data_IF_428093281203
#
_entry.id   IF_428093281203
#
_cell.length_a   1.000
_cell.length_b   1.000
_cell.length_c   1.000
_cell.angle_alpha   90.00
_cell.angle_beta   90.00
_cell.angle_gamma   90.00
#
_symmetry.space_group_name_H-M   'P 1'
#
loop_
_entity.id
_entity.type
_entity.pdbx_description
1 polymer ?
#
# COMPACT_ATOMS: atom_id res chain seq x y z
N UNK A 1 31.12 5.78 0.39
CA UNK A 1 30.61 5.87 -1.41
C UNK A 1 31.31 4.56 -1.65
N UNK A 2 30.25 3.61 -2.53
CA UNK A 2 30.87 2.57 -3.56
C UNK A 2 30.49 3.23 -5.00
N UNK A 3 31.77 3.03 -5.73
CA UNK A 3 31.51 3.50 -7.02
C UNK A 3 30.63 2.22 -8.08
N UNK A 4 30.27 1.13 -7.37
CA UNK A 4 30.49 0.11 -8.53
C UNK A 4 29.39 -1.09 -7.66
N UNK A 5 29.28 -1.92 -8.14
CA UNK A 5 28.14 -3.28 -7.28
C UNK A 5 28.42 -3.39 -5.72
N UNK A 6 27.64 -3.65 -5.20
CA UNK A 6 28.04 -3.94 -3.76
C UNK A 6 27.43 -5.36 -2.95
N UNK A 7 28.10 -5.95 -2.91
CA UNK A 7 27.00 -7.34 -2.05
C UNK A 7 28.03 -7.60 -0.87
N UNK A 8 27.23 -7.48 -0.04
CA UNK A 8 27.08 -8.06 1.75
C UNK A 8 26.11 -9.26 2.22
N UNK A 9 27.22 -10.49 2.79
CA UNK A 9 26.55 -11.40 3.82
C UNK A 9 26.70 -11.27 4.70
N UNK A 10 25.71 -11.55 5.65
CA UNK A 10 26.10 -11.42 7.15
C UNK A 10 25.37 -12.78 7.90
N UNK A 11 25.79 -13.50 8.33
CA UNK A 11 25.57 -14.79 8.63
C UNK A 11 24.32 -14.71 9.84
N UNK A 12 24.40 -14.14 10.91
CA UNK A 12 23.26 -13.54 11.53
C UNK A 12 22.61 -12.66 11.98
N UNK A 13 24.05 -11.61 13.14
CA UNK A 13 23.35 -10.39 13.05
C UNK A 13 24.06 -9.06 12.36
N UNK A 14 23.50 -8.38 11.73
CA UNK A 14 24.26 -7.37 11.13
C UNK A 14 23.76 -5.56 12.11
N UNK A 15 24.61 -5.11 12.50
CA UNK A 15 24.30 -4.07 12.98
C UNK A 15 24.95 -2.35 13.18
N UNK A 16 24.58 -1.22 12.79
CA UNK A 16 24.77 0.25 12.55
C UNK A 16 24.52 0.60 13.79
N UNK A 17 25.47 1.48 14.75
CA UNK A 17 24.84 2.09 15.75
C UNK A 17 26.24 3.53 15.54
N UNK A 18 25.12 4.67 15.21
CA UNK A 18 25.81 6.35 15.10
C UNK A 18 24.98 7.06 15.94
N UNK A 19 25.97 7.69 16.16
CA UNK A 19 25.87 9.05 17.53
C UNK A 19 25.15 9.98 16.04
N UNK A 20 25.36 9.73 14.59
CA UNK A 20 25.12 10.86 13.65
C UNK A 20 24.06 10.32 12.61
N UNK A 21 23.56 11.12 11.41
CA UNK A 21 22.43 9.83 10.25
C UNK A 21 23.45 9.42 9.47
N UNK A 22 23.40 8.20 8.91
CA UNK A 22 24.20 7.91 7.79
C UNK A 22 23.55 7.74 6.65
N UNK A 23 24.19 7.54 5.87
CA UNK A 23 24.22 7.86 4.41
C UNK A 23 24.81 6.63 4.03
N UNK A 24 24.49 5.62 2.79
CA UNK A 24 24.97 5.02 1.91
C UNK A 24 24.70 5.03 0.62
N UNK A 25 25.55 5.87 -0.29
CA UNK A 25 25.97 5.38 -1.33
C UNK A 25 27.09 4.84 -2.55
N UNK A 26 25.95 3.87 -3.35
CA UNK A 26 25.87 2.82 -4.08
C UNK A 26 25.94 3.07 -5.44
N UNK A 27 27.32 3.09 -6.10
CA UNK A 27 26.80 3.46 -7.94
C UNK A 27 25.89 2.55 -8.61
N UNK A 28 26.43 1.30 -8.18
CA UNK A 28 26.02 0.12 -9.02
C UNK A 28 24.46 -0.71 -8.24
N UNK A 29 23.86 -1.76 -8.58
CA UNK A 29 23.02 -2.43 -7.78
C UNK A 29 24.28 -3.20 -6.25
N UNK A 30 23.04 -2.91 -4.75
CA UNK A 30 23.25 -3.36 -3.85
C UNK A 30 22.48 -4.45 -3.51
N UNK A 31 22.88 -5.48 -2.98
CA UNK A 31 22.71 -6.79 -2.79
C UNK A 31 23.33 -7.05 -1.46
N UNK A 32 22.16 -7.14 -0.44
CA UNK A 32 22.49 -8.04 0.83
C UNK A 32 21.41 -8.32 1.31
N UNK A 33 22.13 -9.83 1.86
CA UNK A 33 21.34 -11.16 2.87
C UNK A 33 21.80 -10.83 4.33
N UNK A 34 20.89 -10.58 5.23
CA UNK A 34 20.93 -10.41 6.76
C UNK A 34 20.62 -11.98 7.35
N UNK A 35 21.07 -13.29 7.64
CA UNK A 35 20.56 -14.15 8.08
C UNK A 35 19.67 -14.14 9.09
N UNK A 36 19.39 -14.11 10.18
CA UNK A 36 18.67 -13.30 11.23
C UNK A 36 17.81 -12.06 10.97
N UNK A 37 18.65 -11.20 11.40
CA UNK A 37 18.32 -9.55 11.30
C UNK A 37 19.19 -8.66 11.57
N UNK A 38 19.16 -7.16 10.66
CA UNK A 38 19.62 -6.20 10.75
C UNK A 38 18.83 -5.00 11.97
N UNK A 39 19.67 -4.65 12.83
CA UNK A 39 19.40 -3.78 13.82
C UNK A 39 20.45 -2.42 13.48
N UNK A 40 19.20 -1.08 13.33
CA UNK A 40 19.47 0.10 13.18
C UNK A 40 19.92 0.95 14.13
N UNK A 41 20.51 1.52 14.62
CA UNK A 41 20.19 2.93 16.51
C UNK A 41 21.56 4.03 15.48
N UNK A 42 20.48 4.57 14.48
CA UNK A 42 20.93 6.04 14.31
C UNK A 42 20.54 7.56 14.84
N UNK A 43 21.02 7.91 15.31
CA UNK A 43 20.70 9.53 15.80
C UNK A 43 20.46 10.62 14.12
N UNK A 44 19.48 11.38 14.29
CA UNK A 44 19.21 11.97 12.79
C UNK A 44 18.34 10.76 11.96
N UNK A 45 18.91 10.50 10.40
CA UNK A 45 18.31 9.41 9.97
C UNK A 45 18.97 8.48 8.90
N UNK A 46 18.35 7.82 8.60
CA UNK A 46 19.37 7.19 7.35
C UNK A 46 18.24 6.98 6.05
N UNK A 47 19.51 7.37 5.17
CA UNK A 47 19.52 8.07 3.92
C UNK A 47 20.74 6.71 2.78
N UNK A 48 19.79 5.49 1.69
CA UNK A 48 20.43 5.11 1.12
C UNK A 48 20.14 5.41 -0.47
N UNK A 49 21.00 5.33 -0.87
CA UNK A 49 20.98 5.54 -3.24
C UNK A 49 21.66 4.47 -3.50
N UNK A 50 20.60 3.76 -4.14
CA UNK A 50 21.43 2.97 -5.38
C UNK A 50 20.68 3.13 -6.77
N UNK A 51 21.46 2.03 -7.41
CA UNK A 51 20.29 2.06 -9.08
C UNK A 51 19.41 1.03 -8.97
N UNK A 52 19.61 -0.23 -8.11
CA UNK A 52 18.91 -1.63 -7.67
C UNK A 52 18.98 -1.97 -6.52
N UNK A 53 17.94 -2.34 -5.63
CA UNK A 53 17.90 -3.05 -4.69
C UNK A 53 17.66 -3.87 -4.51
N UNK A 54 18.52 -5.10 -3.11
CA UNK A 54 17.58 -6.62 -2.88
C UNK A 54 18.08 -6.62 -1.68
N UNK A 55 17.35 -6.78 -0.60
CA UNK A 55 17.45 -7.13 0.75
C UNK A 55 16.76 -8.44 0.74
N UNK A 56 17.51 -9.10 1.53
CA UNK A 56 16.50 -10.45 2.37
C UNK A 56 16.45 -10.69 3.67
N UNK A 57 15.80 -10.22 4.11
CA UNK A 57 15.85 -10.40 5.85
C UNK A 57 14.85 -11.45 6.20
N UNK A 58 14.87 -12.51 7.27
CA UNK A 58 13.88 -12.97 8.18
C UNK A 58 12.64 -12.81 8.71
N UNK A 59 12.61 -11.37 8.70
CA UNK A 59 11.97 -10.15 9.44
C UNK A 59 12.71 -8.62 8.98
N UNK A 60 11.54 -7.98 8.53
CA UNK A 60 11.71 -6.97 8.62
C UNK A 60 10.42 -5.87 9.29
N UNK A 61 11.21 -5.01 10.15
CA UNK A 61 10.41 -4.33 11.04
C UNK A 61 10.98 -2.79 10.94
N UNK A 62 9.99 -1.68 10.98
CA UNK A 62 9.76 -0.08 11.02
C UNK A 62 9.51 0.42 12.19
N UNK A 63 9.86 0.68 12.80
CA UNK A 63 8.97 1.48 13.55
C UNK A 63 9.06 3.01 13.48
N UNK A 64 8.45 4.22 13.12
CA UNK A 64 7.91 5.43 12.60
C UNK A 64 7.40 6.00 13.75
N UNK A 65 7.89 6.91 14.12
CA UNK A 65 7.32 8.30 15.32
C UNK A 65 6.27 9.02 14.32
N UNK A 66 6.89 8.71 12.82
CA UNK A 66 6.02 10.00 11.86
C UNK A 66 5.16 9.20 11.04
N UNK A 67 4.96 9.73 10.08
CA UNK A 67 3.92 8.72 8.60
C UNK A 67 5.45 7.52 8.09
N UNK A 68 4.51 6.83 8.01
CA UNK A 68 5.06 6.17 6.52
C UNK A 68 4.92 6.12 5.17
N UNK A 69 5.65 6.19 3.62
CA UNK A 69 5.13 6.59 2.75
C UNK A 69 5.94 5.78 1.81
N UNK A 70 5.83 5.46 0.28
CA UNK A 70 6.40 4.86 -0.46
C UNK A 70 5.90 5.55 -1.71
N UNK A 71 6.89 5.55 -2.45
CA UNK A 71 6.65 6.43 -3.80
C UNK A 71 7.03 5.53 -4.86
N UNK A 72 7.00 4.97 -5.87
CA UNK A 72 7.52 4.51 -6.80
C UNK A 72 7.03 5.34 -8.37
N UNK A 73 7.96 5.13 -9.13
CA UNK A 73 7.70 6.09 -10.54
C UNK A 73 6.85 4.51 -11.00
N UNK A 74 7.59 3.20 -10.90
CA UNK A 74 6.34 1.76 -11.37
C UNK A 74 5.79 1.12 -10.53
N UNK A 75 5.51 0.20 -10.73
CA UNK A 75 4.64 -0.84 -9.65
C UNK A 75 4.93 -0.91 -8.66
N UNK A 76 4.25 -0.70 -7.64
CA UNK A 76 4.49 -1.56 -6.63
C UNK A 76 3.86 -2.41 -6.24
N UNK A 77 4.36 -3.72 -5.92
CA UNK A 77 3.57 -5.18 -6.14
C UNK A 77 4.01 -5.98 -4.41
N UNK A 78 2.99 -6.27 -3.76
CA UNK A 78 3.04 -6.52 -2.48
C UNK A 78 2.63 -8.19 -2.46
N UNK A 79 3.52 -8.78 -2.57
CA UNK A 79 3.18 -10.26 -2.38
C UNK A 79 3.39 -10.94 -1.13
N UNK A 80 2.41 -11.55 -0.29
CA UNK A 80 2.60 -11.38 1.23
C UNK A 80 1.94 -12.43 1.52
N UNK A 81 1.80 -13.74 2.39
CA UNK A 81 1.22 -15.05 2.52
C UNK A 81 -0.15 -14.09 3.27
N UNK A 82 -0.26 -13.46 4.37
CA UNK A 82 -1.15 -12.66 4.79
C UNK A 82 -0.54 -11.45 4.83
N UNK A 83 -1.41 -10.47 5.00
CA UNK A 83 -1.51 -9.04 5.70
C UNK A 83 -2.44 -8.28 6.99
N UNK A 84 -1.84 -7.79 7.77
CA UNK A 84 -3.06 -6.85 8.21
C UNK A 84 -2.73 -5.38 8.23
N UNK A 85 -3.66 -4.52 8.46
CA UNK A 85 -2.91 -3.42 8.28
C UNK A 85 -4.36 -2.27 9.07
N UNK A 86 -3.54 -1.86 10.15
CA UNK A 86 -4.10 -0.96 11.23
C UNK A 86 -3.41 0.19 10.82
N UNK A 87 -4.41 1.53 10.61
CA UNK A 87 -4.33 2.62 9.86
C UNK A 87 -4.71 3.31 11.08
N UNK A 88 -4.23 4.63 11.28
CA UNK A 88 -4.73 5.07 12.26
C UNK A 88 -5.20 6.50 11.96
N UNK A 89 -5.41 6.68 10.47
CA UNK A 89 -5.77 8.59 10.23
C UNK A 89 -6.42 8.16 9.09
N UNK A 90 -5.75 8.05 7.68
CA UNK A 90 -6.43 7.42 6.71
C UNK A 90 -5.18 7.27 5.67
N UNK A 91 -5.41 6.17 4.38
CA UNK A 91 -4.31 5.62 3.95
C UNK A 91 -4.98 5.95 2.23
N UNK A 92 -3.65 6.35 1.20
CA UNK A 92 -4.15 6.48 -0.06
C UNK A 92 -2.99 5.81 -0.63
N UNK A 93 -3.17 4.61 -1.24
CA UNK A 93 -2.08 4.20 -2.72
C UNK A 93 -2.54 4.91 -3.36
N UNK A 94 -1.26 6.10 -4.09
CA UNK A 94 -1.67 6.31 -6.13
C UNK A 94 -0.95 5.62 -6.72
N UNK A 95 -1.84 5.09 -7.81
CA UNK A 95 -1.36 4.34 -8.68
C UNK A 95 -1.54 4.78 -10.11
N UNK A 96 -0.25 5.37 -11.16
CA UNK A 96 -0.79 5.94 -12.90
C UNK A 96 -1.41 4.39 -13.62
N UNK A 97 -1.67 3.53 -13.03
CA UNK A 97 -2.07 2.13 -13.95
C UNK A 97 -3.24 1.87 -13.29
N UNK A 98 -3.69 0.37 -13.29
CA UNK A 98 -5.14 -0.06 -13.24
C UNK A 98 -4.93 -0.65 -11.50
N UNK A 99 -5.99 -0.09 -10.62
CA UNK A 99 -5.89 -0.67 -9.49
C UNK A 99 -6.64 -1.50 -9.29
N UNK A 100 -6.69 -2.77 -8.88
CA UNK A 100 -7.23 -3.98 -8.96
C UNK A 100 -7.64 -4.64 -7.27
N UNK A 101 -8.66 -5.03 -7.12
CA UNK A 101 -8.66 -5.39 -5.65
C UNK A 101 -9.17 -7.14 -6.02
N UNK A 102 -7.83 -8.19 -6.12
CA UNK A 102 -8.97 -9.53 -6.36
C UNK A 102 -8.32 -9.97 -5.32
N UNK A 103 -9.96 -10.44 -4.24
CA UNK A 103 -10.15 -11.11 -2.90
C UNK A 103 -11.12 -12.77 -3.29
N UNK A 104 -11.10 -13.45 -2.28
CA UNK A 104 -12.06 -14.40 -2.67
C UNK A 104 -13.36 -13.55 -2.01
N UNK A 105 -13.35 -13.01 -1.19
CA UNK A 105 -14.63 -12.02 -0.79
C UNK A 105 -13.72 -10.56 -0.22
N UNK A 106 -15.13 -9.35 -0.56
CA UNK A 106 -14.45 -8.11 0.25
C UNK A 106 -15.64 -7.65 0.92
N UNK A 107 -14.93 -7.10 2.47
CA UNK A 107 -16.05 -6.89 3.45
C UNK A 107 -15.26 -5.23 3.52
N UNK A 108 -16.09 -4.36 3.16
CA UNK A 108 -16.05 -2.87 3.36
C UNK A 108 -17.15 -2.82 4.49
N UNK A 109 -16.72 -2.38 5.59
CA UNK A 109 -17.37 -1.58 6.44
C UNK A 109 -17.08 -0.10 6.93
N UNK A 110 -17.76 0.49 6.98
CA UNK A 110 -17.80 2.41 7.27
C UNK A 110 -18.47 2.89 8.00
N UNK A 111 -18.60 3.13 8.80
CA UNK A 111 -19.29 4.40 9.73
C UNK A 111 -20.18 5.06 9.53
N UNK A 112 -19.62 5.88 7.98
CA UNK A 112 -20.97 6.66 7.56
C UNK A 112 -20.80 6.17 5.68
N UNK A 113 -19.85 6.46 5.17
CA UNK A 113 -20.04 6.02 3.13
C UNK A 113 -19.14 5.30 2.89
N UNK A 114 -19.48 4.33 2.27
CA UNK A 114 -18.16 3.75 1.22
C UNK A 114 -18.93 4.31 -0.16
N UNK A 115 -17.60 5.07 -1.03
CA UNK A 115 -17.29 5.33 -1.85
C UNK A 115 -16.79 4.63 -2.88
N UNK A 116 -17.35 4.08 -4.16
CA UNK A 116 -16.60 3.37 -5.35
C UNK A 116 -16.23 4.43 -6.14
N UNK A 117 -15.57 4.97 -6.94
CA UNK A 117 -14.99 6.08 -8.04
C UNK A 117 -14.05 5.38 -8.99
N UNK A 118 -14.59 5.48 -10.45
CA UNK A 118 -13.86 5.57 -11.41
C UNK A 118 -14.56 6.42 -12.66
N UNK A 119 -13.25 7.10 -12.78
CA UNK A 119 -13.69 8.31 -13.97
C UNK A 119 -14.48 9.29 -13.59
N UNK A 120 -15.34 9.97 -14.08
CA UNK A 120 -16.62 10.78 -13.76
C UNK A 120 -17.72 9.99 -13.19
N UNK A 121 -17.86 8.47 -12.71
CA UNK A 121 -18.48 7.58 -12.34
C UNK A 121 -18.68 7.23 -11.21
N UNK A 122 -19.56 7.38 -9.95
CA UNK A 122 -19.67 7.01 -8.29
C UNK A 122 -20.71 6.22 -8.14
N UNK A 123 -20.66 5.19 -7.21
CA UNK A 123 -21.31 4.20 -6.21
C UNK A 123 -21.32 4.88 -4.50
N UNK A 124 -22.32 5.15 -4.25
CA UNK A 124 -22.36 5.71 -3.03
C UNK A 124 -22.91 4.45 -1.76
N UNK A 125 -22.45 3.85 -1.24
CA UNK A 125 -22.84 3.21 -0.45
C UNK A 125 -23.36 4.02 1.06
N UNK A 126 -24.31 4.30 1.63
CA UNK A 126 -24.73 5.14 2.98
C UNK A 126 -25.72 4.49 3.93
N UNK A 127 -26.12 5.30 5.00
CA UNK A 127 -27.53 4.82 5.58
C UNK A 127 -28.57 4.86 5.19
N UNK A 128 -28.96 5.32 3.82
CA UNK A 128 -30.33 6.26 2.93
C UNK A 128 -29.96 4.32 1.84
N UNK A 129 -28.79 3.74 1.80
CA UNK A 129 -29.16 2.83 0.91
C UNK A 129 -28.15 3.36 -0.16
N UNK A 130 -28.39 2.93 -1.66
CA UNK A 130 -27.24 2.54 -2.31
C UNK A 130 -27.42 3.52 -3.69
N UNK A 131 -26.34 4.57 -4.22
CA UNK A 131 -27.10 5.80 -4.89
C UNK A 131 -25.65 5.38 -5.77
N UNK A 132 -26.02 6.02 -7.15
CA UNK A 132 -25.58 6.27 -8.38
C UNK A 132 -25.35 7.29 -8.92
N UNK A 133 -24.32 8.55 -9.27
CA UNK A 133 -23.92 9.70 -9.76
C UNK A 133 -23.06 9.66 -10.79
N UNK A 134 -23.27 10.53 -11.31
CA UNK A 134 -22.07 11.11 -12.89
C UNK A 134 -23.05 9.47 -14.05
N UNK A 135 -22.78 10.25 -15.59
CA UNK A 135 -22.79 9.61 -16.57
C UNK A 135 -22.35 8.51 -16.34
N UNK A 136 -22.93 7.09 -16.13
CA UNK A 136 -22.71 6.05 -15.53
C UNK A 136 -23.67 5.46 -16.01
N UNK A 137 -23.97 4.13 -16.54
CA UNK A 137 -24.60 3.22 -17.17
C UNK A 137 -24.45 1.91 -16.00
N UNK A 138 -26.10 1.18 -15.50
CA UNK A 138 -26.20 0.54 -14.30
C UNK A 138 -27.02 -0.66 -15.36
N UNK A 139 -26.43 -1.56 -15.69
CA UNK A 139 -27.04 -2.67 -15.70
C UNK A 139 -27.24 -3.97 -14.70
N UNK A 140 -28.83 -3.70 -14.33
CA UNK A 140 -28.96 -4.78 -13.28
C UNK A 140 -29.65 -6.05 -14.33
N UNK A 141 -29.19 -7.27 -13.90
CA UNK A 141 -29.22 -8.32 -14.71
C UNK A 141 -29.86 -9.43 -13.61
N UNK A 142 -30.78 -10.17 -13.79
CA UNK A 142 -31.30 -11.09 -13.22
C UNK A 142 -32.22 -11.99 -13.68
N UNK A 143 -32.29 -12.93 -13.21
CA UNK A 143 -33.63 -14.06 -13.46
C UNK A 143 -35.19 -14.04 -13.19
N UNK A 144 -35.10 -12.90 -12.20
CA UNK A 144 -36.27 -11.84 -11.99
C UNK A 144 -35.82 -10.67 -10.96
N UNK A 145 -36.03 -9.48 -11.61
CA UNK A 145 -36.24 -8.06 -10.71
C UNK A 145 -37.24 -7.97 -10.54
N UNK A 146 -37.20 -7.55 -8.80
CA UNK A 146 -38.28 -7.36 -8.65
C UNK A 146 -38.23 -5.76 -7.77
N UNK A 147 -39.20 -4.69 -8.37
CA UNK A 147 -39.03 -3.58 -8.08
C UNK A 147 -40.08 -3.27 -6.63
N UNK A 148 -40.03 -3.00 -5.53
CA UNK A 148 -41.02 -1.72 -4.90
C UNK A 148 -41.74 -0.93 -5.51
N UNK A 149 -43.41 -0.21 -5.62
CA UNK A 149 -43.19 0.75 -6.58
C UNK A 149 -42.74 1.71 -5.21
N UNK A 150 -42.51 2.95 -5.64
CA UNK A 150 -42.04 4.02 -4.80
C UNK A 150 -43.29 4.32 -3.59
N UNK A 151 -42.88 4.83 -2.70
CA UNK A 151 -44.05 5.09 -1.64
C UNK A 151 -45.24 6.13 -1.85
N UNK A 152 -44.22 6.66 -2.56
CA UNK A 152 -45.42 7.98 -3.50
C UNK A 152 -45.35 8.24 -4.89
N UNK A 153 -46.20 7.50 -5.44
CA UNK A 153 -46.43 8.00 -7.12
C UNK A 153 -46.39 9.51 -7.64
N UNK A 154 -45.55 10.04 -8.44
CA UNK A 154 -45.44 11.24 -8.35
C UNK A 154 -46.92 11.72 -9.02
N UNK A 155 -47.90 12.88 -8.79
CA UNK A 155 -49.00 13.46 -8.51
C UNK A 155 -48.68 14.23 -10.26
#
# INVERSE_FOLDING_TARGET
MVGADMTETIGALGAINSAYGVSFNVGGSSTETVGAARAELVKGGHSESCASKTEMVGVYFVNAAEGFGVEATGAIALNTASSKWTLGKGYAATASGICAVTAASVSLDASETITLKCGGGEVIIDKSGISFKGDIQVTVEGSTIEAEPPAIAPG
#
